data_IF_564768060816
#
_entry.id   IF_564768060816
#
_cell.length_a   1.000
_cell.length_b   1.000
_cell.length_c   1.000
_cell.angle_alpha   90.00
_cell.angle_beta   90.00
_cell.angle_gamma   90.00
#
_symmetry.space_group_name_H-M   'P 1'
#
loop_
_entity.id
_entity.type
_entity.pdbx_description
1 polymer ?
#
# COMPACT_ATOMS: atom_id res chain seq x y z
N UNK A 1 -0.59 2.60 16.77
CA UNK A 1 -1.55 1.97 16.58
C UNK A 1 -1.76 2.16 18.66
N UNK A 2 -0.49 2.16 19.02
CA UNK A 2 -0.53 2.25 20.71
C UNK A 2 -1.69 3.83 21.57
N UNK A 3 -1.25 4.56 20.93
CA UNK A 3 -1.83 6.27 20.97
C UNK A 3 -3.67 6.04 21.03
N UNK A 4 -3.97 5.62 19.85
CA UNK A 4 -5.54 5.87 19.83
C UNK A 4 -6.35 4.64 20.58
N UNK A 5 -5.31 3.40 21.06
CA UNK A 5 -5.81 2.61 21.97
C UNK A 5 -5.85 2.47 23.19
N UNK A 6 -4.91 4.24 23.79
CA UNK A 6 -4.79 3.97 25.23
C UNK A 6 -5.65 5.31 25.57
N UNK A 7 -6.05 6.14 24.46
CA UNK A 7 -7.71 6.54 24.62
C UNK A 7 -8.65 5.87 25.23
N UNK A 8 -8.89 5.17 24.61
CA UNK A 8 -10.13 4.49 24.18
C UNK A 8 -10.34 4.15 26.22
N UNK A 9 -11.91 3.57 26.12
CA UNK A 9 -12.47 3.91 27.84
C UNK A 9 -12.00 2.77 28.74
N UNK A 10 -11.54 1.81 27.98
CA UNK A 10 -10.96 0.82 28.63
C UNK A 10 -9.26 0.01 27.74
N UNK A 11 -8.45 1.40 27.05
CA UNK A 11 -7.35 0.55 26.88
C UNK A 11 -7.62 0.07 25.88
N UNK A 12 -6.43 -1.38 25.73
CA UNK A 12 -6.31 -2.69 24.64
C UNK A 12 -7.71 -3.17 25.01
N UNK A 13 -8.48 -3.61 26.56
CA UNK A 13 -9.73 -4.49 27.39
C UNK A 13 -10.84 -3.79 26.27
N UNK A 14 -10.65 -2.21 25.69
CA UNK A 14 -12.29 -2.00 24.72
C UNK A 14 -12.70 -3.02 24.08
N UNK A 15 -14.07 -3.68 23.87
CA UNK A 15 -14.75 -4.47 23.17
C UNK A 15 -14.91 -3.47 22.00
N UNK A 16 -14.42 -4.04 21.14
CA UNK A 16 -15.12 -3.17 19.46
C UNK A 16 -16.20 -4.35 18.81
N UNK A 17 -16.87 -3.72 17.97
CA UNK A 17 -18.14 -4.37 17.11
C UNK A 17 -19.10 -3.81 17.34
N UNK A 18 -20.21 -4.56 16.58
CA UNK A 18 -21.49 -3.55 16.70
C UNK A 18 -22.34 -3.68 17.78
N UNK A 19 -21.79 -4.28 19.11
CA UNK A 19 -22.16 -3.74 20.42
C UNK A 19 -21.03 -3.05 21.37
N UNK A 20 -19.90 -2.82 20.50
CA UNK A 20 -18.62 -2.10 20.86
C UNK A 20 -18.34 -0.62 20.52
N UNK A 21 -17.39 0.20 21.15
CA UNK A 21 -16.82 0.97 20.24
C UNK A 21 -16.70 1.36 18.98
N UNK A 22 -17.13 2.04 17.51
CA UNK A 22 -17.07 2.08 16.68
C UNK A 22 -15.00 2.78 15.80
N UNK A 23 -14.23 1.96 15.62
CA UNK A 23 -12.92 2.52 14.79
C UNK A 23 -13.33 3.42 13.71
N UNK A 24 -12.51 4.37 13.38
CA UNK A 24 -12.07 4.43 12.32
C UNK A 24 -11.82 4.00 11.26
N UNK A 25 -11.98 4.15 9.90
CA UNK A 25 -11.35 3.36 8.75
C UNK A 25 -9.69 3.34 8.98
N UNK A 26 -8.99 4.41 9.72
CA UNK A 26 -7.70 4.57 9.71
C UNK A 26 -7.47 3.74 10.75
N UNK A 27 -8.10 3.61 11.92
CA UNK A 27 -7.88 3.12 13.03
C UNK A 27 -8.23 1.59 12.87
N UNK A 28 -8.76 0.74 12.11
CA UNK A 28 -8.79 -0.62 11.90
C UNK A 28 -8.05 -0.75 11.09
N UNK A 29 -7.44 -0.08 10.29
CA UNK A 29 -6.06 -0.03 9.37
C UNK A 29 -5.17 -0.77 9.92
N UNK A 30 -4.25 0.53 11.06
CA UNK A 30 -3.53 0.18 11.65
C UNK A 30 -3.48 -0.60 12.84
N UNK A 31 -5.01 -1.36 13.28
CA UNK A 31 -4.57 -2.76 14.03
C UNK A 31 -4.94 -3.72 13.15
N UNK A 32 -5.48 -3.71 11.76
CA UNK A 32 -4.89 -4.64 10.83
C UNK A 32 -3.58 -4.62 10.56
N UNK A 33 -2.49 -3.76 10.49
CA UNK A 33 -1.48 -3.82 10.11
C UNK A 33 -0.82 -4.09 11.19
N UNK A 34 -0.60 -4.16 12.66
CA UNK A 34 -0.25 -4.16 13.64
C UNK A 34 -0.30 -6.00 14.17
N UNK A 35 -1.80 -6.39 13.36
CA UNK A 35 -1.93 -7.82 13.91
C UNK A 35 -1.33 -8.46 12.74
N UNK A 36 -1.00 -8.08 12.04
CA UNK A 36 -0.41 -8.66 10.55
C UNK A 36 1.23 -8.87 10.83
N UNK A 37 1.90 -7.93 11.17
CA UNK A 37 2.95 -7.73 12.42
C UNK A 37 2.94 -8.94 13.07
N UNK A 38 2.31 -8.87 13.83
CA UNK A 38 2.33 -9.67 15.36
C UNK A 38 2.12 -11.56 14.90
N UNK A 39 1.47 -11.61 13.78
CA UNK A 39 1.06 -13.31 13.15
C UNK A 39 2.50 -13.65 12.15
N UNK A 40 3.14 -12.42 11.66
CA UNK A 40 4.29 -12.82 11.25
C UNK A 40 4.11 -13.85 10.36
N UNK A 41 3.16 -13.89 9.14
CA UNK A 41 1.98 -15.11 8.17
C UNK A 41 3.52 -14.69 7.06
N UNK A 42 3.82 -16.00 6.51
CA UNK A 42 4.76 -16.72 5.71
C UNK A 42 4.45 -16.09 3.96
N UNK A 43 2.88 -16.03 3.70
CA UNK A 43 2.17 -15.66 3.01
C UNK A 43 1.42 -14.48 3.46
N UNK A 44 1.34 -13.37 2.58
CA UNK A 44 0.89 -12.35 2.88
C UNK A 44 -0.30 -11.34 1.47
N UNK A 45 -1.19 -11.49 1.61
CA UNK A 45 -1.85 -10.48 -0.02
C UNK A 45 -2.75 -9.56 1.18
N UNK A 46 -1.91 -8.61 0.39
CA UNK A 46 -2.81 -6.90 0.27
C UNK A 46 -3.85 -6.45 -0.65
N UNK A 47 -4.67 -6.24 -0.15
CA UNK A 47 -6.09 -5.21 -0.96
C UNK A 47 -6.48 -4.35 -0.90
N UNK A 48 -5.58 -3.54 -2.34
CA UNK A 48 -5.72 -1.96 -1.88
C UNK A 48 -6.98 -1.27 -1.94
N UNK A 49 -7.69 -1.68 -1.00
CA UNK A 49 -8.83 -0.64 -0.42
C UNK A 49 -7.49 0.71 0.53
N UNK A 50 -6.22 0.77 0.48
CA UNK A 50 -5.89 1.75 1.31
C UNK A 50 -5.66 2.82 0.33
N UNK A 51 -6.28 3.37 -0.61
CA UNK A 51 -6.69 4.79 -1.13
C UNK A 51 -7.33 5.76 0.37
N UNK A 52 -7.64 5.21 1.45
CA UNK A 52 -8.37 5.46 2.60
C UNK A 52 -7.24 6.47 3.06
N UNK A 53 -6.06 6.28 2.59
CA UNK A 53 -4.66 6.93 3.93
C UNK A 53 -4.74 8.21 3.40
N UNK A 54 -5.66 9.44 3.68
CA UNK A 54 -6.08 10.30 4.01
C UNK A 54 -4.77 11.01 4.44
N UNK A 55 -3.57 11.50 3.76
CA UNK A 55 -2.65 12.46 3.95
C UNK A 55 -2.21 13.01 5.19
N UNK A 56 -2.50 12.82 6.38
CA UNK A 56 -2.31 13.01 7.56
C UNK A 56 -0.66 12.18 8.64
N UNK A 57 -1.06 10.47 8.21
CA UNK A 57 -0.61 9.38 8.31
C UNK A 57 0.19 8.25 7.79
N UNK A 58 0.39 8.89 7.03
CA UNK A 58 1.22 8.26 5.50
C UNK A 58 2.44 7.41 5.93
N UNK A 59 3.52 8.56 6.61
CA UNK A 59 4.56 7.73 7.07
C UNK A 59 4.93 7.33 8.16
N UNK A 60 4.25 6.74 8.76
CA UNK A 60 4.50 5.77 9.31
C UNK A 60 3.41 4.22 9.17
N UNK A 61 2.51 4.57 8.55
CA UNK A 61 2.37 3.63 7.80
C UNK A 61 2.40 2.85 6.76
N UNK A 62 3.10 3.64 5.85
CA UNK A 62 4.17 2.89 4.94
C UNK A 62 5.73 2.44 5.67
N UNK A 63 6.05 2.90 6.23
CA UNK A 63 6.79 2.40 7.09
C UNK A 63 6.75 0.88 7.80
N UNK A 64 5.64 0.85 8.16
CA UNK A 64 4.73 -0.70 8.95
C UNK A 64 4.88 -1.30 8.02
N UNK A 65 4.19 -0.85 6.61
CA UNK A 65 3.94 -2.12 5.88
C UNK A 65 5.18 -2.22 5.00
N UNK A 66 6.59 -0.94 4.40
CA UNK A 66 7.55 -1.81 4.04
C UNK A 66 8.37 -2.69 4.86
N UNK A 67 8.21 -2.39 6.45
CA UNK A 67 8.88 -3.84 6.82
C UNK A 67 7.69 -4.79 7.08
N UNK A 68 6.56 -5.39 6.83
CA UNK A 68 6.01 -5.93 6.54
C UNK A 68 5.89 -6.43 5.10
N UNK A 69 6.77 -6.23 4.36
CA UNK A 69 7.36 -6.61 3.09
C UNK A 69 8.32 -7.49 3.23
N UNK A 70 9.02 -7.23 4.19
CA UNK A 70 10.43 -7.87 4.61
C UNK A 70 10.25 -9.00 4.66
N UNK A 71 10.80 -9.82 3.68
CA UNK A 71 11.47 -11.73 4.08
C UNK A 71 10.02 -12.39 3.96
N UNK A 72 9.31 -11.90 3.23
CA UNK A 72 8.16 -13.16 3.12
C UNK A 72 7.69 -12.94 1.69
N UNK A 73 6.49 -13.50 1.14
CA UNK A 73 6.25 -13.68 -0.17
C UNK A 73 4.71 -12.96 -0.02
N UNK A 74 5.15 -12.15 -0.86
CA UNK A 74 3.54 -11.10 -1.10
C UNK A 74 2.67 -11.04 -2.43
N UNK A 75 1.80 -10.71 -2.21
CA UNK A 75 0.70 -10.36 -3.12
C UNK A 75 0.05 -9.05 -3.03
N UNK A 76 0.39 -7.93 -3.65
CA UNK A 76 -0.03 -6.91 -3.71
C UNK A 76 -1.10 -6.92 -5.07
N UNK A 77 -2.37 -6.43 -4.62
CA UNK A 77 -3.47 -5.91 -5.78
C UNK A 77 -3.36 -4.39 -5.74
N UNK A 78 -2.64 -3.62 -6.41
CA UNK A 78 -2.05 -2.32 -6.40
C UNK A 78 -2.73 -1.20 -7.07
N UNK A 79 -3.37 -0.24 -6.26
CA UNK A 79 -3.59 0.86 -7.13
C UNK A 79 -2.69 1.99 -7.28
N UNK A 80 -1.78 2.31 -6.54
CA UNK A 80 -0.57 2.67 -5.97
C UNK A 80 1.06 2.48 -6.83
N UNK A 81 1.26 3.68 -7.17
CA UNK A 81 2.67 3.60 -7.82
C UNK A 81 3.96 3.28 -7.44
N UNK A 82 3.97 3.83 -6.33
CA UNK A 82 5.08 3.07 -5.24
C UNK A 82 5.07 1.71 -5.11
N UNK A 83 4.50 1.42 -5.03
CA UNK A 83 4.30 -0.36 -4.68
C UNK A 83 4.16 -0.96 -6.01
N UNK A 84 3.78 -0.48 -7.19
CA UNK A 84 3.82 -1.53 -8.25
C UNK A 84 5.48 -0.98 -8.81
N UNK A 85 6.12 -0.11 -8.86
CA UNK A 85 7.37 0.38 -8.92
C UNK A 85 8.74 -0.83 -8.78
N UNK A 86 8.07 -0.98 -7.23
CA UNK A 86 9.09 -1.94 -6.30
C UNK A 86 9.03 -3.31 -6.55
N UNK A 87 7.91 -3.79 -7.40
CA UNK A 87 7.55 -5.22 -7.27
C UNK A 87 8.98 -5.67 -7.69
N UNK A 88 9.16 -7.17 -7.02
CA UNK A 88 10.02 -8.36 -7.88
C UNK A 88 9.74 -8.49 -9.11
N UNK A 89 8.18 -8.52 -9.32
CA UNK A 89 7.41 -9.04 -10.75
C UNK A 89 5.73 -8.51 -10.43
N UNK A 90 5.81 -7.92 -11.63
CA UNK A 90 4.06 -7.26 -11.91
C UNK A 90 3.58 -8.68 -12.75
N UNK A 91 2.10 -8.92 -12.07
CA UNK A 91 1.07 -9.66 -13.56
C UNK A 91 -0.16 -8.74 -13.65
N UNK A 92 -0.08 -8.20 -14.64
CA UNK A 92 -0.83 -7.71 -15.31
C UNK A 92 -1.95 -8.48 -15.86
N UNK A 93 -3.39 -7.85 -14.91
CA UNK A 93 -4.29 -8.80 -15.58
C UNK A 93 -6.02 -8.47 -16.60
N UNK A 94 -6.16 -8.83 -17.79
CA UNK A 94 -7.35 -8.38 -18.37
C UNK A 94 -8.24 -9.36 -18.62
N UNK A 95 -9.46 -8.69 -18.29
CA UNK A 95 -11.05 -9.90 -18.26
C UNK A 95 -10.76 -11.34 -18.04
N UNK A 96 -9.77 -11.39 -16.52
CA UNK A 96 -10.05 -12.60 -16.04
C UNK A 96 -8.13 -13.44 -16.52
N UNK A 97 -7.49 -12.68 -17.64
CA UNK A 97 -6.61 -13.54 -17.84
C UNK A 97 -5.07 -12.50 -17.66
N UNK A 98 -3.76 -13.60 -17.47
CA UNK A 98 -2.74 -12.36 -17.37
C UNK A 98 -2.30 -12.44 -18.72
N UNK A 99 -2.44 -10.75 -19.21
CA UNK A 99 -1.71 -11.01 -20.71
C UNK A 99 -0.14 -10.44 -20.60
N UNK A 100 0.21 -9.69 -19.40
CA UNK A 100 1.20 -9.28 -19.33
C UNK A 100 1.96 -9.80 -17.62
N UNK A 101 3.37 -10.16 -17.61
CA UNK A 101 3.96 -10.66 -16.28
C UNK A 101 5.36 -10.01 -16.88
N UNK A 102 5.95 -9.72 -15.45
CA UNK A 102 7.69 -9.08 -15.73
C UNK A 102 7.79 -7.96 -14.66
N UNK A 103 9.30 -7.55 -14.76
CA UNK A 103 9.41 -6.78 -13.73
C UNK A 103 8.96 -4.88 -14.50
N UNK A 104 9.05 -4.26 -13.77
CA UNK A 104 8.52 -2.46 -13.92
C UNK A 104 9.04 -2.07 -15.35
N UNK A 105 10.17 -2.26 -15.10
CA UNK A 105 11.07 -2.20 -16.37
C UNK A 105 10.59 -2.72 -17.68
N UNK A 106 10.65 -4.01 -17.68
CA UNK A 106 10.42 -4.72 -18.75
C UNK A 106 9.27 -4.58 -19.55
N UNK A 107 8.19 -4.52 -18.37
CA UNK A 107 6.81 -4.25 -18.58
C UNK A 107 6.63 -2.68 -19.84
N UNK A 108 7.40 -1.42 -19.34
CA UNK A 108 7.30 -0.66 -19.40
C UNK A 108 8.15 -0.33 -20.85
N UNK A 109 9.19 -1.25 -21.25
CA UNK A 109 10.09 -1.75 -22.43
C UNK A 109 9.13 -2.40 -23.29
N UNK A 110 8.25 -2.72 -22.63
CA UNK A 110 7.38 -3.47 -24.29
C UNK A 110 6.33 -2.90 -24.69
N UNK A 111 5.92 -1.51 -23.93
CA UNK A 111 4.79 -0.69 -24.53
C UNK A 111 3.77 -1.33 -24.53
N UNK A 112 3.28 -2.04 -23.70
CA UNK A 112 2.06 -2.91 -23.47
C UNK A 112 0.87 -2.28 -23.46
N UNK A 113 -0.60 -2.94 -22.02
CA UNK A 113 -1.33 -2.51 -21.46
C UNK A 113 -0.85 -1.70 -20.44
N UNK A 114 0.66 -2.50 -19.53
CA UNK A 114 1.16 -2.26 -18.82
C UNK A 114 1.42 -0.76 -18.67
N UNK A 115 2.06 -0.44 -19.97
CA UNK A 115 2.70 0.95 -19.81
C UNK A 115 1.36 1.95 -20.64
N UNK A 116 0.40 1.61 -21.01
CA UNK A 116 0.01 2.74 -21.19
C UNK A 116 -1.33 2.79 -20.19
N UNK A 117 -1.32 1.80 -19.09
CA UNK A 117 -2.08 2.00 -17.90
C UNK A 117 -1.38 2.77 -17.17
N UNK A 118 -0.03 2.47 -17.12
CA UNK A 118 1.28 3.77 -16.47
C UNK A 118 1.38 4.95 -16.97
N UNK A 119 1.10 4.95 -18.21
CA UNK A 119 0.68 6.62 -18.64
C UNK A 119 -0.29 7.09 -18.45
N UNK A 120 -1.32 6.37 -18.28
CA UNK A 120 -2.89 7.10 -18.20
C UNK A 120 -3.01 7.59 -16.99
N UNK A 121 -2.71 6.70 -15.94
CA UNK A 121 -2.88 6.66 -14.51
C UNK A 121 -1.61 8.12 -14.15
N UNK A 122 -0.50 8.32 -14.86
CA UNK A 122 0.93 8.64 -14.10
C UNK A 122 1.28 9.74 -15.10
N UNK A 123 1.06 9.21 -16.56
CA UNK A 123 2.13 10.22 -17.49
C UNK A 123 1.13 11.38 -17.76
N UNK A 124 0.01 11.62 -17.13
CA UNK A 124 -1.08 12.86 -17.38
C UNK A 124 -0.60 14.28 -16.54
N UNK A 125 0.34 14.30 -15.20
CA UNK A 125 0.49 14.96 -14.44
C UNK A 125 1.50 14.67 -13.12
N UNK A 126 1.88 13.34 -12.76
CA UNK A 126 3.20 13.20 -12.42
C UNK A 126 4.34 13.15 -12.96
N UNK A 127 5.04 13.60 -13.73
CA UNK A 127 6.63 14.32 -14.05
C UNK A 127 6.60 15.12 -13.49
N UNK A 128 5.91 15.92 -13.20
CA UNK A 128 6.39 17.42 -12.65
C UNK A 128 6.37 17.52 -10.76
N UNK A 129 5.33 16.41 -10.34
CA UNK A 129 6.17 16.55 -8.76
C UNK A 129 7.61 15.58 -8.50
N UNK A 130 7.63 14.33 -9.31
CA UNK A 130 9.34 13.72 -9.04
C UNK A 130 10.29 14.78 -9.30
N UNK A 131 10.02 16.00 -10.07
CA UNK A 131 11.66 16.69 -10.53
C UNK A 131 11.12 17.97 -8.82
N UNK A 132 10.31 18.21 -8.53
CA UNK A 132 10.02 18.84 -7.87
C UNK A 132 10.89 18.06 -6.21
N UNK A 133 10.33 16.73 -5.91
CA UNK A 133 10.99 16.22 -4.94
C UNK A 133 12.42 15.61 -4.97
N UNK A 134 12.56 15.75 -6.20
CA UNK A 134 14.61 15.77 -6.00
C UNK A 134 14.97 17.13 -6.26
N UNK A 135 14.70 18.28 -6.41
CA UNK A 135 14.91 19.78 -6.36
C UNK A 135 14.97 19.75 -4.72
N UNK A 136 14.19 19.31 -4.13
CA UNK A 136 13.85 20.16 -2.76
C UNK A 136 15.02 19.12 -1.44
N UNK A 137 15.81 18.13 -2.35
CA UNK A 137 17.20 17.46 -1.41
C UNK A 137 18.33 17.94 -2.04
N UNK A 138 18.82 18.93 -2.76
CA UNK A 138 20.00 19.53 -3.38
C UNK A 138 19.75 20.64 -2.94
N UNK A 139 19.49 21.78 -1.33
CA UNK A 139 20.11 22.47 -0.49
C UNK A 139 20.32 22.37 0.71
#
# INVERSE_FOLDING_TARGET
AHDFITELPRGYETLLGERGTRLSGGQRQRLAIARALLSDPPILILDEATSALDTESERLVQEAVDRLLQGRTVFVIAHRLSTITHADQIVFLDRGEIVEQGTHAELLAKRGAYSRLYELQFGGNGATDLARSISTYSS
#
